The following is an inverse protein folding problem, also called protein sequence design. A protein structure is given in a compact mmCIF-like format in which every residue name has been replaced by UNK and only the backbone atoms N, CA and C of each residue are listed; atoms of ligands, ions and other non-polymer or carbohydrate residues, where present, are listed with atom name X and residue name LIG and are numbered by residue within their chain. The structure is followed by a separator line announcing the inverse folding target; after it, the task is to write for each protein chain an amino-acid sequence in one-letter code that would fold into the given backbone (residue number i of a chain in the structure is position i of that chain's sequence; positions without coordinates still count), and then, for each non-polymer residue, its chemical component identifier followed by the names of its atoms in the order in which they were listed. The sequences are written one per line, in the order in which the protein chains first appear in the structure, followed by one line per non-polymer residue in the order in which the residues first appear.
data_IF_504741081627
#
_entry.id   IF_504741081627
#
_cell.length_a   1.000
_cell.length_b   1.000
_cell.length_c   1.000
_cell.angle_alpha   90.00
_cell.angle_beta   90.00
_cell.angle_gamma   90.00
#
_symmetry.space_group_name_H-M   'P 1'
#
loop_
_entity.id
_entity.type
_entity.pdbx_description
1 polymer ?
#
# COMPACT_ATOMS: atom_id res chain seq x y z
N UNK A 1 1.19 -22.16 11.25
CA UNK A 1 1.37 -21.34 11.80
C UNK A 1 0.56 -21.70 13.40
N UNK A 2 1.55 -21.34 14.34
CA UNK A 2 0.79 -22.20 15.71
C UNK A 2 1.30 -21.20 16.69
N UNK A 3 -0.12 -21.05 17.43
CA UNK A 3 0.18 -20.22 18.69
C UNK A 3 0.94 -18.35 18.09
N UNK A 4 0.29 -17.87 17.02
CA UNK A 4 1.09 -16.35 16.86
C UNK A 4 2.52 -16.91 15.63
N UNK A 5 2.96 -18.53 16.19
CA UNK A 5 4.51 -17.84 15.18
C UNK A 5 4.23 -18.42 13.69
N UNK A 6 4.66 -18.04 12.99
CA UNK A 6 4.98 -18.27 11.21
C UNK A 6 6.03 -19.40 11.43
N UNK A 7 6.21 -20.42 10.76
CA UNK A 7 7.45 -20.68 10.09
C UNK A 7 7.10 -22.35 9.70
N UNK A 8 8.43 -22.67 8.59
CA UNK A 8 8.57 -23.82 8.05
C UNK A 8 9.09 -25.17 9.02
N UNK A 9 8.44 -26.26 9.11
CA UNK A 9 8.53 -27.25 10.26
C UNK A 9 10.06 -27.99 9.56
N UNK A 10 10.92 -27.92 10.09
CA UNK A 10 12.52 -28.18 9.41
C UNK A 10 12.95 -29.48 10.54
N UNK A 11 12.31 -30.06 11.53
CA UNK A 11 11.73 -31.22 12.30
C UNK A 11 10.83 -31.53 12.97
N UNK A 12 10.82 -33.56 13.03
CA UNK A 12 9.49 -33.49 13.75
C UNK A 12 9.93 -35.00 14.48
N UNK A 13 10.00 -34.73 15.95
CA UNK A 13 10.56 -35.49 16.72
C UNK A 13 9.08 -36.15 17.67
N UNK A 14 9.63 -37.44 18.51
CA UNK A 14 8.38 -38.43 19.15
C UNK A 14 7.55 -37.59 19.60
N UNK A 15 7.97 -36.27 20.57
CA UNK A 15 7.15 -35.26 21.53
C UNK A 15 6.96 -33.97 21.40
N UNK A 16 8.42 -33.50 20.28
CA UNK A 16 7.83 -31.65 19.99
C UNK A 16 8.62 -31.69 18.15
N UNK A 17 7.68 -30.61 17.77
CA UNK A 17 7.62 -30.59 16.48
C UNK A 17 8.65 -29.29 16.19
N UNK A 18 9.88 -28.87 15.28
CA UNK A 18 10.73 -27.72 15.26
C UNK A 18 10.45 -26.82 14.24
N UNK A 19 9.81 -25.37 14.59
CA UNK A 19 9.56 -24.73 13.11
C UNK A 19 9.96 -23.40 13.18
N UNK A 20 10.74 -23.37 12.11
CA UNK A 20 11.49 -22.32 11.90
C UNK A 20 10.86 -20.74 11.26
N UNK A 21 10.90 -19.57 11.37
CA UNK A 21 10.50 -18.58 11.16
C UNK A 21 11.32 -18.15 9.84
N UNK A 22 11.03 -17.47 9.20
CA UNK A 22 11.48 -16.83 7.46
C UNK A 22 12.79 -15.75 8.54
N UNK A 23 12.78 -15.11 9.49
CA UNK A 23 14.27 -14.66 10.28
C UNK A 23 15.03 -15.60 11.13
N UNK A 24 14.70 -16.76 10.75
CA UNK A 24 15.85 -17.93 11.55
C UNK A 24 15.70 -18.67 12.77
N UNK A 25 14.75 -17.72 13.45
CA UNK A 25 14.34 -18.39 14.95
C UNK A 25 13.33 -19.43 14.63
N UNK A 26 13.96 -19.90 15.73
CA UNK A 26 13.12 -21.74 15.65
C UNK A 26 12.44 -21.80 17.04
N UNK A 27 10.98 -22.30 16.85
CA UNK A 27 10.20 -22.57 18.27
C UNK A 27 10.00 -24.25 17.84
N UNK A 28 10.32 -24.51 19.55
CA UNK A 28 9.78 -26.09 19.48
C UNK A 28 8.74 -25.98 20.50
N UNK A 29 7.53 -26.94 19.69
CA UNK A 29 6.30 -26.92 20.16
C UNK A 29 5.57 -28.40 20.18
N UNK A 30 5.87 -28.55 21.23
CA UNK A 30 5.10 -30.08 21.99
C UNK A 30 4.15 -30.66 21.04
N UNK A 31 4.13 -32.17 20.42
CA UNK A 31 2.80 -32.39 19.63
C UNK A 31 2.05 -32.58 20.21
N UNK A 32 1.78 -33.01 21.56
CA UNK A 32 0.28 -32.38 21.87
C UNK A 32 -0.29 -30.72 21.70
N UNK A 33 0.34 -29.97 21.94
CA UNK A 33 -0.25 -28.51 21.40
C UNK A 33 -0.64 -28.68 19.73
N UNK A 34 0.19 -29.17 19.30
CA UNK A 34 -0.17 -29.50 17.59
C UNK A 34 -1.19 -30.39 16.97
N UNK A 35 -2.09 -30.82 18.55
CA UNK A 35 -3.44 -31.95 17.94
C UNK A 35 -4.43 -31.07 18.72
N UNK A 36 -3.92 -30.47 19.58
CA UNK A 36 -5.56 -29.61 20.59
C UNK A 36 -5.85 -28.48 20.64
N UNK A 37 -4.49 -27.35 19.73
CA UNK A 37 -4.64 -26.52 19.12
C UNK A 37 -5.01 -25.76 17.65
N UNK A 38 -5.62 -25.26 17.24
CA UNK A 38 -5.70 -24.62 16.14
C UNK A 38 -4.47 -24.64 14.77
N UNK A 39 -4.12 -25.41 14.16
CA UNK A 39 -2.61 -24.87 13.45
C UNK A 39 -3.48 -24.96 12.02
N UNK A 40 -2.85 -23.40 11.71
CA UNK A 40 -3.31 -23.16 10.26
C UNK A 40 -2.28 -23.47 9.27
N UNK A 41 -2.35 -24.53 8.71
CA UNK A 41 -1.47 -25.01 7.18
C UNK A 41 -1.70 -24.08 6.09
N UNK A 42 -0.57 -24.01 5.82
CA UNK A 42 -0.60 -22.94 4.52
C UNK A 42 0.11 -23.71 3.02
N UNK A 43 0.02 -24.77 3.48
CA UNK A 43 0.76 -25.33 2.01
C UNK A 43 0.04 -27.25 2.28
N UNK A 44 -0.81 -27.75 2.87
CA UNK A 44 -1.76 -28.79 2.86
C UNK A 44 -2.43 -29.13 1.88
N UNK A 45 -2.83 -28.13 1.23
CA UNK A 45 -4.07 -28.67 0.40
C UNK A 45 -3.97 -27.51 -0.74
N UNK A 46 -3.01 -26.31 -0.53
CA UNK A 46 -2.99 -25.21 -1.73
C UNK A 46 -1.82 -24.68 -1.35
N UNK A 47 -0.31 -24.37 -1.90
CA UNK A 47 0.39 -24.04 -1.67
C UNK A 47 0.14 -22.15 -2.28
N UNK A 48 -0.72 -21.94 -2.59
CA UNK A 48 -1.00 -20.59 -3.27
C UNK A 48 -1.34 -19.72 -2.24
N UNK A 49 -0.55 -18.52 -2.17
CA UNK A 49 -0.77 -17.47 -1.04
C UNK A 49 -1.13 -16.03 -1.98
N UNK A 50 -1.86 -15.85 -1.16
CA UNK A 50 -2.49 -14.61 -1.76
C UNK A 50 -1.83 -13.44 -1.13
N UNK A 51 -1.40 -12.51 -1.80
CA UNK A 51 -0.62 -10.90 -1.35
C UNK A 51 -1.44 -9.74 -2.00
N UNK A 52 -1.40 -8.70 -1.36
CA UNK A 52 -1.66 -7.47 -2.51
C UNK A 52 -0.76 -6.42 -1.44
N UNK A 53 -0.81 -5.03 -2.41
CA UNK A 53 -0.44 -3.89 -2.12
C UNK A 53 -1.05 -2.89 -2.70
N UNK A 54 -0.83 -1.88 -2.26
CA UNK A 54 -1.93 -0.53 -2.61
C UNK A 54 -1.11 1.01 -2.72
N UNK A 55 -1.18 1.11 -3.94
CA UNK A 55 -0.58 2.18 -4.76
C UNK A 55 -1.31 3.67 -4.89
N UNK A 56 -0.57 4.60 -4.46
CA UNK A 56 -1.50 5.68 -4.64
C UNK A 56 -1.07 6.12 -6.66
N UNK A 57 -2.24 7.04 -6.64
CA UNK A 57 -1.96 7.99 -7.87
C UNK A 57 -2.57 9.13 -7.72
N UNK A 58 -2.12 9.98 -9.12
CA UNK A 58 -2.45 11.35 -8.85
C UNK A 58 -4.13 11.46 -9.36
N UNK A 59 -5.06 12.10 -8.77
CA UNK A 59 -6.08 12.33 -9.47
C UNK A 59 -6.32 12.55 -11.44
N UNK A 60 -5.26 13.03 -11.90
CA UNK A 60 -5.31 13.34 -12.80
C UNK A 60 -5.38 12.17 -14.09
N UNK A 61 -4.89 11.15 -13.67
CA UNK A 61 -4.53 10.03 -14.69
C UNK A 61 -5.43 9.32 -15.21
N UNK A 62 -5.27 8.55 -16.35
CA UNK A 62 -6.11 7.97 -16.95
C UNK A 62 -6.26 6.52 -16.63
N UNK A 63 -7.40 6.14 -15.33
CA UNK A 63 -7.69 5.02 -14.28
C UNK A 63 -7.47 3.79 -15.27
N UNK A 64 -8.15 3.73 -16.23
CA UNK A 64 -7.63 1.96 -16.95
C UNK A 64 -6.18 1.89 -17.55
N UNK A 65 -5.69 2.82 -18.16
CA UNK A 65 -4.39 3.01 -18.19
C UNK A 65 -3.42 2.39 -17.19
N UNK A 66 -3.63 3.31 -16.00
CA UNK A 66 -2.91 2.70 -14.80
C UNK A 66 -3.53 1.15 -14.42
N UNK A 67 -4.88 0.89 -14.55
CA UNK A 67 -5.03 -0.33 -13.79
C UNK A 67 -4.56 -1.81 -14.90
N UNK A 68 -3.97 -1.38 -16.29
CA UNK A 68 -3.48 -2.32 -17.24
C UNK A 68 -2.12 -2.18 -16.77
N UNK A 69 -1.30 -0.95 -16.55
CA UNK A 69 0.38 -1.24 -16.16
C UNK A 69 0.16 -2.11 -15.06
N UNK A 70 -0.72 -1.55 -13.76
CA UNK A 70 -0.51 -2.67 -12.70
C UNK A 70 -0.08 -3.77 -12.87
N UNK A 71 -1.78 -4.28 -13.50
CA UNK A 71 -1.86 -5.64 -14.07
C UNK A 71 -0.35 -6.15 -14.65
N UNK A 72 -0.01 -5.67 -15.24
CA UNK A 72 0.91 -6.28 -16.41
C UNK A 72 2.53 -6.29 -15.46
N UNK A 73 2.52 -5.36 -14.65
CA UNK A 73 3.73 -5.27 -13.82
C UNK A 73 3.63 -6.42 -12.90
N UNK A 74 2.54 -6.43 -12.30
CA UNK A 74 2.09 -7.47 -11.43
C UNK A 74 2.49 -8.93 -12.10
N UNK A 75 2.28 -8.99 -13.00
CA UNK A 75 2.26 -10.31 -14.24
C UNK A 75 3.81 -10.67 -14.48
N UNK A 76 5.00 -9.31 -14.87
CA UNK A 76 6.18 -8.96 -14.97
C UNK A 76 7.09 -10.46 -13.76
N UNK A 77 6.46 -10.34 -12.52
CA UNK A 77 7.25 -11.84 -11.64
C UNK A 77 6.85 -12.56 -12.43
N UNK A 78 7.43 -14.03 -12.59
CA UNK A 78 7.14 -15.26 -12.90
C UNK A 78 6.98 -15.91 -11.33
N UNK A 79 6.99 -15.60 -10.60
CA UNK A 79 6.34 -15.96 -9.03
C UNK A 79 4.73 -15.41 -9.10
N UNK A 80 4.26 -14.69 -9.73
CA UNK A 80 2.86 -14.37 -9.76
C UNK A 80 2.14 -15.59 -10.27
N UNK A 81 1.03 -15.98 -10.03
CA UNK A 81 0.24 -16.96 -10.94
C UNK A 81 -0.49 -15.92 -12.00
N UNK A 82 -0.88 -16.64 -13.37
CA UNK A 82 -1.30 -15.90 -13.77
C UNK A 82 -2.95 -16.46 -14.26
N UNK A 83 -3.09 -17.46 -13.33
CA UNK A 83 -4.62 -18.22 -12.56
C UNK A 83 -4.78 -18.11 -11.64
N UNK A 84 -5.04 -17.87 -10.73
CA UNK A 84 -6.00 -16.54 -10.97
C UNK A 84 -5.68 -15.45 -11.55
N UNK A 85 -5.86 -14.83 -12.12
CA UNK A 85 -5.15 -13.48 -12.65
C UNK A 85 -5.47 -12.56 -11.63
N UNK A 86 -4.36 -11.45 -11.68
CA UNK A 86 -4.18 -10.52 -10.31
C UNK A 86 -5.72 -9.57 -10.63
N UNK A 87 -5.96 -9.10 -9.86
CA UNK A 87 -7.11 -8.36 -9.15
C UNK A 87 -6.06 -6.95 -9.15
N UNK A 88 -7.02 -5.91 -9.78
CA UNK A 88 -6.48 -4.70 -9.81
C UNK A 88 -7.77 -3.74 -9.88
N UNK A 89 -8.14 -3.19 -8.70
CA UNK A 89 -9.42 -2.31 -8.18
C UNK A 89 -8.96 -0.58 -7.52
N UNK A 90 -9.46 0.33 -7.91
CA UNK A 90 -9.59 0.99 -7.43
C UNK A 90 -10.51 1.11 -6.24
N UNK A 91 -10.04 1.46 -5.05
CA UNK A 91 -10.43 0.88 -3.71
C UNK A 91 -10.47 2.20 -2.65
N UNK A 92 -9.93 3.45 -2.98
CA UNK A 92 -9.99 4.56 -1.66
C UNK A 92 -10.16 5.56 -2.79
N UNK A 93 -10.92 6.73 -2.64
CA UNK A 93 -10.34 8.05 -2.92
C UNK A 93 -10.13 8.66 -1.49
N UNK A 94 -8.34 8.39 -1.62
CA UNK A 94 -7.74 9.23 -0.63
C UNK A 94 -7.85 11.00 -0.75
N UNK A 95 -6.86 11.74 0.64
CA UNK A 95 -6.99 12.90 0.29
C UNK A 95 -6.20 13.73 -0.52
N UNK A 96 -5.25 12.74 -0.99
CA UNK A 96 -4.28 13.35 -1.66
C UNK A 96 -3.64 12.27 -3.34
N UNK A 97 -4.61 11.04 -3.15
CA UNK A 97 -4.24 10.45 -4.34
C UNK A 97 -5.69 9.15 -4.83
N UNK A 98 -5.64 8.90 -5.97
CA UNK A 98 -6.80 7.45 -5.99
C UNK A 98 -5.91 6.11 -5.52
N UNK A 99 -6.50 5.78 -4.23
CA UNK A 99 -5.52 4.21 -4.68
C UNK A 99 -6.20 3.19 -4.81
N UNK A 100 -5.24 2.46 -5.31
CA UNK A 100 -5.51 0.91 -6.05
C UNK A 100 -5.02 -0.03 -4.98
N UNK A 101 -5.60 -1.27 -4.87
CA UNK A 101 -4.71 -2.45 -4.65
C UNK A 101 -4.76 -3.46 -5.62
N UNK A 102 -3.57 -3.77 -5.76
CA UNK A 102 -3.42 -5.14 -6.50
C UNK A 102 -2.78 -6.26 -5.54
N UNK A 103 -3.73 -7.28 -5.73
CA UNK A 103 -4.09 -8.23 -5.26
C UNK A 103 -3.99 -9.53 -6.49
N UNK A 104 -2.92 -10.50 -5.56
CA UNK A 104 -1.97 -11.53 -6.85
C UNK A 104 -2.00 -12.68 -6.11
N UNK A 105 -2.06 -13.85 -6.34
CA UNK A 105 -1.20 -14.88 -6.16
C UNK A 105 0.06 -15.97 -6.01
N UNK A 106 0.62 -16.01 -5.40
CA UNK A 106 2.28 -16.77 -5.47
C UNK A 106 2.23 -18.35 -5.83
N UNK A 107 2.74 -18.86 -5.88
CA UNK A 107 2.98 -20.66 -6.38
C UNK A 107 3.86 -20.94 -4.86
N UNK A 108 5.31 -20.29 -4.27
CA UNK A 108 6.26 -20.55 -3.67
C UNK A 108 6.07 -19.51 -2.89
N UNK A 109 5.86 -19.59 -0.99
CA UNK A 109 5.64 -18.79 -0.63
C UNK A 109 7.18 -19.11 0.45
N UNK A 110 7.51 -20.10 0.49
CA UNK A 110 8.81 -20.34 0.85
C UNK A 110 10.16 -20.07 0.56
N UNK A 111 9.93 -19.03 -0.89
CA UNK A 111 11.16 -18.33 -1.66
C UNK A 111 11.10 -17.01 -1.01
N UNK A 112 10.21 -17.17 -0.26
CA UNK A 112 10.13 -15.96 0.56
C UNK A 112 8.98 -14.38 -0.43
N UNK A 113 8.56 -13.84 0.50
CA UNK A 113 7.01 -13.42 0.59
C UNK A 113 7.08 -11.62 0.25
N UNK A 114 8.85 -11.31 0.72
CA UNK A 114 9.01 -9.91 1.11
C UNK A 114 9.67 -9.63 -0.21
N UNK A 115 10.45 -10.55 -0.72
CA UNK A 115 11.42 -10.66 -1.99
C UNK A 115 9.86 -10.27 -3.07
N UNK A 116 9.02 -10.78 -3.11
CA UNK A 116 8.08 -11.02 -4.32
C UNK A 116 7.52 -9.51 -3.98
N UNK A 117 7.19 -9.17 -3.20
CA UNK A 117 6.48 -7.69 -2.39
C UNK A 117 7.36 -6.50 -3.32
N UNK A 118 8.18 -6.62 -2.86
CA UNK A 118 9.43 -5.23 -3.62
C UNK A 118 9.80 -5.89 -5.21
N UNK A 119 9.49 -6.71 -5.82
CA UNK A 119 9.65 -7.19 -7.26
C UNK A 119 8.70 -6.06 -7.72
N UNK A 120 7.57 -6.60 -7.41
CA UNK A 120 6.01 -6.36 -7.65
C UNK A 120 6.47 -4.79 -7.87
N UNK A 121 6.56 -4.55 -6.82
CA UNK A 121 6.30 -3.00 -6.43
C UNK A 121 7.47 -2.03 -6.72
N UNK A 122 8.47 -2.37 -7.07
CA UNK A 122 9.30 -1.87 -8.24
C UNK A 122 9.28 -2.03 -9.60
N UNK A 123 8.26 -3.13 -10.28
CA UNK A 123 8.25 -3.04 -11.55
C UNK A 123 6.90 -2.35 -11.90
N UNK A 124 6.08 -2.09 -10.34
CA UNK A 124 4.92 -0.81 -10.10
C UNK A 124 5.72 0.32 -10.42
N UNK A 125 6.34 0.51 -9.44
CA UNK A 125 6.80 1.80 -9.44
C UNK A 125 7.84 2.60 -11.24
N UNK A 126 8.40 1.06 -12.08
CA UNK A 126 8.85 1.25 -13.27
C UNK A 126 8.05 1.96 -14.02
N UNK A 127 6.71 0.94 -13.67
CA UNK A 127 5.58 1.34 -14.99
C UNK A 127 5.36 2.34 -15.06
N UNK A 128 4.52 3.04 -14.07
CA UNK A 128 4.46 4.55 -13.73
C UNK A 128 4.85 5.36 -13.77
N UNK A 129 6.57 5.22 -13.60
CA UNK A 129 7.18 6.58 -14.24
C UNK A 129 7.41 6.70 -15.71
N UNK A 130 7.45 5.47 -16.31
CA UNK A 130 7.70 5.13 -17.39
C UNK A 130 6.74 5.90 -18.65
N UNK A 131 5.32 6.13 -17.85
CA UNK A 131 4.31 6.54 -18.27
C UNK A 131 3.72 7.73 -18.18
N UNK A 132 5.01 8.82 -17.09
CA UNK A 132 4.39 10.27 -16.52
C UNK A 132 3.27 9.81 -15.32
N UNK A 133 3.17 8.91 -14.83
CA UNK A 133 2.28 8.78 -13.58
C UNK A 133 2.77 9.21 -12.61
N UNK A 134 2.57 10.29 -11.84
CA UNK A 134 2.79 10.38 -10.13
C UNK A 134 2.40 9.51 -9.42
N UNK A 135 2.80 9.88 -8.13
CA UNK A 135 2.50 9.04 -6.87
C UNK A 135 2.96 10.33 -6.51
N UNK A 136 1.64 10.76 -6.17
CA UNK A 136 1.70 12.34 -5.12
C UNK A 136 2.10 12.39 -3.58
N UNK A 137 2.69 13.11 -3.73
CA UNK A 137 3.06 14.10 -2.61
C UNK A 137 2.04 14.64 -1.59
N UNK A 138 1.60 14.24 -0.08
CA UNK A 138 0.93 15.13 0.50
C UNK A 138 1.01 16.57 0.05
N UNK A 139 -0.11 16.93 -0.54
CA UNK A 139 -0.64 18.13 -1.20
C UNK A 139 -1.21 19.08 -0.03
N UNK A 140 -1.29 19.87 0.25
CA UNK A 140 -1.37 21.66 0.86
C UNK A 140 -1.85 22.75 0.02
N UNK A 141 -2.97 22.99 -0.07
CA UNK A 141 -3.37 24.45 -0.80
C UNK A 141 -3.07 25.57 0.35
N UNK A 142 -2.27 26.18 -0.36
CA UNK A 142 -1.99 27.46 0.70
C UNK A 142 -2.55 28.79 0.34
N UNK A 143 -3.92 29.05 0.82
CA UNK A 143 -4.78 30.47 0.87
C UNK A 143 -3.91 31.38 1.50
N UNK A 144 -3.22 32.47 0.65
CA UNK A 144 -2.70 33.52 1.26
C UNK A 144 -3.56 34.32 1.29
N UNK A 145 -3.99 34.86 2.82
CA UNK A 145 -4.78 36.04 2.87
C UNK A 145 -4.32 36.97 2.01
N UNK A 146 -4.70 37.67 1.45
CA UNK A 146 -4.20 39.33 0.68
C UNK A 146 -4.51 40.27 1.74
N UNK A 147 -3.47 40.59 2.22
CA UNK A 147 -3.40 41.98 3.73
C UNK A 147 -4.85 43.05 3.29
N UNK A 148 -5.55 43.22 3.81
CA UNK A 148 -6.23 43.83 3.52
C UNK A 148 -5.91 45.54 3.12
N UNK A 149 -6.06 46.27 2.22
CA UNK A 149 -5.94 47.37 2.31
C UNK A 149 -5.81 48.04 3.20
N UNK A 150 -5.44 49.13 4.17
CA UNK A 150 -5.69 50.03 5.31
C UNK A 150 -6.82 50.90 4.09
N UNK A 151 -8.18 50.94 4.67
CA UNK A 151 -8.64 51.93 4.47
C UNK A 151 -8.16 53.61 4.18
N UNK A 152 -8.04 53.96 3.56
CA UNK A 152 -6.93 55.80 3.29
C UNK A 152 -8.16 56.19 4.49
N UNK A 153 -7.88 56.76 5.34
CA UNK A 153 -8.69 57.52 5.88
C UNK A 153 -9.16 58.23 5.25
N UNK A 154 -10.26 59.31 5.78
CA UNK A 154 -11.66 60.35 4.71
C UNK A 154 -10.85 61.72 5.26
N UNK A 155 -10.73 62.49 4.25
CA UNK A 155 -10.26 63.82 4.79
C UNK A 155 -11.47 64.72 5.45
N UNK A 156 -10.58 65.37 6.28
CA UNK A 156 -11.82 66.06 7.49
C UNK A 156 -12.43 66.81 6.49
N UNK A 157 -13.68 67.21 7.20
CA UNK A 157 -14.65 67.92 6.68
C UNK A 157 -14.07 69.58 6.40
N UNK A 158 -14.55 69.75 5.28
CA UNK A 158 -13.94 71.77 5.34
C UNK A 158 -14.75 72.25 6.18
N UNK A 159 -13.87 73.44 7.13
CA UNK A 159 -14.13 74.44 8.06
C UNK A 159 -15.01 75.30 7.90
N UNK A 160 -16.28 75.64 7.38
CA UNK A 160 -17.45 76.61 7.10
C UNK A 160 -16.51 77.57 7.48
N UNK A 161 -15.86 78.40 6.53
CA UNK A 161 -16.36 79.97 6.96
C UNK A 161 -17.40 80.49 7.49
N UNK A 162 -17.43 81.06 8.32
CA UNK A 162 -18.14 81.70 9.28
C UNK A 162 -18.07 83.43 8.71
N UNK A 163 -18.86 83.80 8.10
CA UNK A 163 -18.74 85.72 7.58
C UNK A 163 -19.60 86.32 8.67
N UNK A 164 -18.42 87.11 9.17
CA UNK A 164 -19.02 87.66 10.06
C UNK A 164 -19.89 89.41 9.32
N UNK A 165 -21.21 89.97 9.35
CA UNK A 165 -21.79 90.63 9.35
C UNK A 165 -22.44 91.43 10.59
#
# INVERSE_FOLDING_TARGET
RVDGFDGQITDIRARYTVIRSGSGRESIVPNEMMVTQRVENLSLADRRVWQSTVVGVEYGCDVELVQTLLRQAALSSKRVLREPAPFVGLTAFAADALEFTVGYWMSEPEAGVLGLRSEVNLAILKALRAHGIDIPFPQRVVHAATPATPATPAPPPARGSVSLE
#
